data_IF_516191330999
#
_entry.id   IF_516191330999
#
_cell.length_a   1.000
_cell.length_b   1.000
_cell.length_c   1.000
_cell.angle_alpha   90.00
_cell.angle_beta   90.00
_cell.angle_gamma   90.00
#
_symmetry.space_group_name_H-M   'P 1'
#
loop_
_entity.id
_entity.type
_entity.pdbx_description
1 polymer ?
#
# COMPACT_ATOMS: atom_id res chain seq x y z
N UNK A 1 -43.51 -45.38 49.50
CA UNK A 1 -43.51 -44.30 48.54
C UNK A 1 -42.04 -45.45 47.60
N UNK A 2 -42.39 -45.95 47.09
CA UNK A 2 -43.74 -46.06 46.24
C UNK A 2 -44.17 -45.93 44.95
N UNK A 3 -42.97 -46.11 43.36
CA UNK A 3 -43.99 -46.34 42.29
C UNK A 3 -42.75 -46.29 41.71
N UNK A 4 -42.37 -47.07 40.77
CA UNK A 4 -42.93 -48.04 39.74
C UNK A 4 -42.03 -47.40 38.31
N UNK A 5 -41.04 -47.40 37.60
CA UNK A 5 -41.48 -49.30 36.87
C UNK A 5 -42.16 -49.47 35.67
N UNK A 6 -41.61 -49.71 34.76
CA UNK A 6 -41.29 -50.76 33.92
C UNK A 6 -40.81 -50.65 32.34
N UNK A 7 -40.11 -51.98 32.08
CA UNK A 7 -38.74 -52.45 31.57
C UNK A 7 -39.83 -53.40 30.24
N UNK A 8 -39.85 -53.61 29.21
CA UNK A 8 -40.14 -54.76 28.34
C UNK A 8 -40.24 -54.70 26.75
N UNK A 9 -39.22 -55.31 26.09
CA UNK A 9 -39.43 -56.36 24.99
C UNK A 9 -40.39 -56.23 24.27
N UNK A 10 -40.41 -56.44 22.77
CA UNK A 10 -40.12 -57.82 22.38
C UNK A 10 -40.91 -58.01 20.80
N UNK A 11 -39.39 -58.32 20.30
CA UNK A 11 -39.80 -59.76 18.86
C UNK A 11 -40.73 -59.27 17.49
N UNK A 12 -39.75 -59.51 16.79
CA UNK A 12 -39.63 -60.68 15.34
C UNK A 12 -40.17 -59.75 14.03
N UNK A 13 -40.21 -59.82 12.87
CA UNK A 13 -39.21 -60.78 12.87
C UNK A 13 -39.25 -60.97 10.55
N UNK A 14 -38.26 -61.50 10.23
CA UNK A 14 -37.96 -61.85 8.53
C UNK A 14 -39.29 -61.50 7.36
N UNK A 15 -38.82 -61.17 6.01
CA UNK A 15 -39.20 -61.94 5.42
C UNK A 15 -37.98 -61.51 4.01
N UNK A 16 -37.31 -62.54 3.43
CA UNK A 16 -36.94 -62.11 1.81
C UNK A 16 -37.30 -63.65 1.30
N UNK A 17 -37.44 -62.93 0.10
CA UNK A 17 -37.68 -64.09 -1.13
C UNK A 17 -37.65 -63.17 -2.46
N UNK A 18 -36.36 -64.09 -3.01
CA UNK A 18 -35.90 -64.23 -4.34
C UNK A 18 -36.78 -63.67 -5.87
N UNK A 19 -36.14 -63.12 -6.80
CA UNK A 19 -36.34 -63.46 -8.41
C UNK A 19 -37.42 -63.65 -9.00
N UNK A 20 -37.13 -62.83 -10.09
CA UNK A 20 -37.32 -63.43 -11.55
C UNK A 20 -37.05 -62.48 -12.87
N UNK A 21 -36.43 -62.96 -13.43
CA UNK A 21 -35.78 -62.65 -14.81
C UNK A 21 -36.72 -63.01 -15.95
N UNK A 22 -36.44 -61.55 -17.13
CA UNK A 22 -36.63 -61.71 -18.87
C UNK A 22 -38.02 -61.70 -19.38
N UNK A 23 -38.37 -61.59 -20.77
CA UNK A 23 -37.65 -61.22 -21.73
C UNK A 23 -38.06 -59.93 -22.70
N UNK A 24 -37.06 -58.94 -23.22
CA UNK A 24 -37.29 -58.97 -24.34
C UNK A 24 -38.51 -57.82 -25.30
N UNK A 25 -38.32 -56.35 -26.01
CA UNK A 25 -38.65 -56.13 -26.97
C UNK A 25 -37.73 -55.23 -27.80
N UNK A 26 -38.40 -55.50 -28.58
CA UNK A 26 -37.16 -54.82 -29.87
C UNK A 26 -37.49 -52.95 -29.81
N UNK A 27 -35.94 -52.80 -29.61
CA UNK A 27 -35.84 -50.90 -30.53
C UNK A 27 -36.49 -51.22 -32.02
N UNK A 28 -37.61 -50.43 -32.91
CA UNK A 28 -37.26 -50.33 -34.28
C UNK A 28 -36.48 -48.96 -34.91
N UNK A 29 -35.32 -49.18 -35.00
CA UNK A 29 -34.50 -47.98 -35.84
C UNK A 29 -35.69 -47.93 -37.14
N UNK A 30 -35.26 -46.24 -36.75
CA UNK A 30 -35.78 -45.72 -38.13
C UNK A 30 -34.83 -44.57 -38.60
N UNK A 31 -34.00 -44.36 -39.24
CA UNK A 31 -33.57 -43.79 -40.10
C UNK A 31 -34.25 -42.17 -40.67
N UNK A 32 -33.88 -40.91 -40.74
CA UNK A 32 -34.40 -39.91 -41.01
C UNK A 32 -32.94 -39.10 -41.60
N UNK A 33 -32.73 -39.02 -43.15
CA UNK A 33 -31.70 -38.20 -43.10
C UNK A 33 -31.96 -36.71 -43.27
N UNK A 34 -31.47 -35.76 -43.32
CA UNK A 34 -31.28 -34.68 -44.20
C UNK A 34 -30.21 -33.48 -43.15
N UNK A 35 -29.34 -32.49 -43.29
CA UNK A 35 -28.69 -31.90 -44.33
C UNK A 35 -28.14 -30.73 -44.43
N UNK A 36 -27.17 -31.01 -44.38
CA UNK A 36 -26.08 -29.90 -43.93
C UNK A 36 -26.12 -28.35 -44.23
N UNK A 37 -25.59 -28.14 -42.96
CA UNK A 37 -24.96 -26.43 -43.18
C UNK A 37 -23.54 -26.60 -42.26
N UNK A 38 -22.56 -26.00 -42.94
CA UNK A 38 -21.55 -25.78 -42.65
C UNK A 38 -21.06 -24.82 -41.62
N UNK A 39 -20.49 -25.10 -40.55
CA UNK A 39 -19.58 -24.40 -39.41
C UNK A 39 -18.51 -24.28 -39.73
N UNK A 40 -18.57 -23.37 -40.64
CA UNK A 40 -16.55 -22.83 -40.96
C UNK A 40 -15.93 -22.24 -39.40
N UNK A 41 -15.12 -23.40 -38.36
CA UNK A 41 -14.66 -23.01 -37.14
C UNK A 41 -12.96 -22.96 -37.78
N UNK A 42 -12.30 -21.75 -37.72
CA UNK A 42 -10.95 -21.64 -36.96
C UNK A 42 -10.23 -22.78 -37.94
N UNK A 43 -8.79 -22.10 -37.69
CA UNK A 43 -7.17 -22.58 -38.10
C UNK A 43 -6.05 -21.58 -37.46
N UNK A 44 -5.79 -22.07 -36.27
CA UNK A 44 -4.64 -21.70 -35.66
C UNK A 44 -3.50 -22.71 -36.59
N UNK A 45 -2.29 -21.60 -36.40
CA UNK A 45 -1.15 -21.83 -35.91
C UNK A 45 -0.03 -22.05 -36.89
N UNK A 46 1.08 -21.14 -36.60
CA UNK A 46 2.62 -21.10 -36.21
C UNK A 46 3.45 -20.59 -35.37
N UNK A 47 3.75 -21.68 -34.71
CA UNK A 47 4.87 -21.56 -33.67
C UNK A 47 6.36 -21.44 -34.63
N UNK A 48 6.68 -20.36 -34.12
CA UNK A 48 8.66 -20.05 -33.96
C UNK A 48 9.08 -20.52 -33.10
N UNK A 49 9.69 -21.70 -33.35
CA UNK A 49 10.93 -22.10 -31.83
C UNK A 49 12.22 -21.42 -32.37
N UNK A 50 12.77 -20.82 -31.41
CA UNK A 50 14.78 -21.16 -30.74
C UNK A 50 15.07 -20.12 -31.46
N UNK A 51 16.54 -19.80 -30.55
CA UNK A 51 17.20 -20.82 -29.15
C UNK A 51 18.09 -19.17 -28.53
N UNK A 52 18.79 -19.83 -27.50
CA UNK A 52 18.98 -19.50 -26.31
C UNK A 52 20.24 -18.74 -26.82
N UNK A 53 20.41 -17.50 -25.88
CA UNK A 53 21.95 -17.08 -24.94
C UNK A 53 23.36 -17.90 -25.51
N UNK A 54 24.44 -16.74 -25.73
CA UNK A 54 25.10 -16.11 -24.99
C UNK A 54 26.24 -14.96 -25.32
N UNK A 55 26.60 -14.10 -24.40
CA UNK A 55 27.41 -13.39 -24.56
C UNK A 55 28.65 -13.40 -23.39
N UNK A 56 30.10 -13.36 -23.43
CA UNK A 56 30.96 -13.65 -22.57
C UNK A 56 31.37 -12.32 -21.98
N UNK A 57 30.71 -11.41 -21.02
CA UNK A 57 31.97 -10.59 -20.58
C UNK A 57 32.92 -10.79 -19.66
N UNK A 58 34.17 -10.77 -20.38
CA UNK A 58 35.53 -11.22 -20.11
C UNK A 58 35.80 -10.07 -18.87
N UNK A 59 36.31 -10.00 -17.51
CA UNK A 59 37.01 -8.47 -16.64
C UNK A 59 38.81 -8.69 -16.92
N UNK A 60 38.88 -8.09 -17.47
CA UNK A 60 40.22 -8.46 -17.36
C UNK A 60 40.78 -7.63 -16.11
N UNK A 61 41.60 -8.07 -15.61
CA UNK A 61 42.45 -7.85 -14.01
C UNK A 61 43.83 -6.87 -14.63
N UNK A 62 43.37 -5.52 -14.07
CA UNK A 62 44.82 -4.83 -13.73
C UNK A 62 45.14 -4.66 -12.34
N UNK A 63 45.97 -5.41 -11.53
CA UNK A 63 46.67 -4.78 -10.45
C UNK A 63 47.86 -4.24 -10.93
N UNK A 64 48.47 -3.19 -10.15
CA UNK A 64 49.63 -2.30 -10.55
C UNK A 64 50.02 -2.08 -9.30
N UNK A 65 50.73 -3.12 -8.54
CA UNK A 65 51.41 -2.55 -7.66
C UNK A 65 51.31 -1.35 -6.23
N UNK A 66 51.56 -1.92 -5.24
CA UNK A 66 51.81 -1.56 -4.07
C UNK A 66 52.94 -2.16 -3.52
N UNK A 67 54.12 -1.13 -3.70
CA UNK A 67 55.75 -1.75 -2.69
C UNK A 67 56.09 -0.62 -1.63
N UNK A 68 56.31 -0.79 -0.71
CA UNK A 68 57.72 -0.41 0.07
C UNK A 68 57.85 0.86 0.60
N UNK A 69 57.76 0.70 2.25
CA UNK A 69 58.72 0.72 3.27
C UNK A 69 59.22 2.10 3.52
N UNK A 70 58.75 2.36 5.03
CA UNK A 70 59.50 2.89 6.01
C UNK A 70 59.34 3.06 7.13
N UNK A 71 59.72 1.99 8.19
CA UNK A 71 59.60 2.21 9.88
C UNK A 71 60.56 3.39 10.05
N UNK A 72 59.54 3.68 11.54
CA UNK A 72 60.39 3.85 12.88
C UNK A 72 60.26 4.81 13.78
N UNK A 73 60.05 4.93 15.04
CA UNK A 73 60.21 5.48 15.87
C UNK A 73 59.16 5.82 17.06
N UNK A 74 59.91 5.65 18.74
CA UNK A 74 58.67 5.49 19.93
C UNK A 74 59.25 6.67 20.81
N UNK A 75 58.40 6.76 21.35
CA UNK A 75 58.42 7.29 22.89
C UNK A 75 58.75 8.71 23.28
N UNK A 76 57.76 9.46 24.00
CA UNK A 76 58.04 10.33 25.09
C UNK A 76 59.36 11.25 25.89
N UNK A 77 58.35 12.39 26.06
CA UNK A 77 58.87 13.08 27.02
C UNK A 77 58.81 14.19 27.34
N UNK A 78 57.95 15.05 28.42
CA UNK A 78 57.75 15.92 29.58
C UNK A 78 58.27 17.58 29.27
N UNK A 79 57.36 18.10 29.73
CA UNK A 79 57.36 19.68 30.23
C UNK A 79 57.53 21.00 29.77
N UNK A 80 56.92 21.91 29.77
CA UNK A 80 56.73 22.85 30.75
C UNK A 80 56.23 24.39 30.41
N UNK A 81 55.28 24.89 31.53
CA UNK A 81 54.87 26.24 31.99
C UNK A 81 53.91 26.92 31.09
N UNK A 82 53.20 27.54 31.69
CA UNK A 82 52.13 28.58 32.50
C UNK A 82 52.15 30.00 31.69
N UNK A 83 51.01 30.41 31.18
CA UNK A 83 50.36 31.73 31.58
C UNK A 83 48.71 32.22 31.53
N UNK A 84 48.61 32.58 32.78
CA UNK A 84 47.05 32.99 32.37
C UNK A 84 47.31 34.85 32.56
N UNK A 85 46.40 35.36 31.51
CA UNK A 85 46.10 36.57 31.68
C UNK A 85 44.45 36.73 30.86
N UNK A 86 43.39 37.68 31.82
CA UNK A 86 42.48 38.09 32.17
C UNK A 86 42.25 39.55 31.57
N UNK A 87 41.40 39.06 30.83
CA UNK A 87 40.57 40.86 30.30
C UNK A 87 39.10 40.84 30.23
N UNK A 88 38.34 41.36 30.96
CA UNK A 88 36.93 41.72 31.30
C UNK A 88 37.03 43.18 30.01
N UNK A 89 35.45 42.71 29.40
CA UNK A 89 34.78 43.41 28.93
C UNK A 89 33.12 42.95 28.96
N UNK A 90 33.07 44.25 29.94
CA UNK A 90 31.28 44.17 29.70
C UNK A 90 30.74 44.46 28.32
N UNK A 91 29.92 43.73 28.35
CA UNK A 91 28.26 44.01 27.11
C UNK A 91 27.49 44.10 28.39
N UNK A 92 26.95 45.16 28.14
CA UNK A 92 25.45 45.47 29.22
C UNK A 92 24.28 44.69 28.41
N UNK A 93 23.55 44.05 29.41
CA UNK A 93 22.42 43.85 29.06
C UNK A 93 21.30 44.72 28.82
N UNK A 94 20.77 44.75 27.28
CA UNK A 94 19.71 45.16 26.96
C UNK A 94 18.39 43.98 27.37
N UNK A 95 17.98 43.93 28.28
CA UNK A 95 16.80 43.59 28.86
C UNK A 95 15.83 43.97 27.67
N UNK A 96 15.25 42.72 27.04
CA UNK A 96 14.03 42.53 26.78
C UNK A 96 13.33 42.59 27.94
N UNK A 97 12.48 43.27 28.10
CA UNK A 97 11.62 43.12 28.98
C UNK A 97 10.41 42.05 28.22
N UNK A 98 10.76 40.55 29.29
CA UNK A 98 9.33 39.88 28.85
C UNK A 98 8.49 39.80 29.75
N UNK A 99 7.48 39.88 29.84
CA UNK A 99 6.81 39.39 30.76
C UNK A 99 5.43 38.94 30.21
N UNK A 100 5.39 37.34 30.24
CA UNK A 100 4.54 36.92 29.45
C UNK A 100 5.13 35.65 28.30
N UNK A 101 6.77 35.93 28.41
CA UNK A 101 7.29 34.54 27.90
C UNK A 101 7.35 33.16 27.85
N UNK A 102 6.32 33.24 26.93
CA UNK A 102 5.69 31.55 26.97
C UNK A 102 7.08 31.04 25.70
N UNK A 103 7.23 29.64 25.88
CA UNK A 103 7.97 28.78 25.30
C UNK A 103 7.44 27.64 24.32
N UNK A 104 7.54 27.36 23.38
CA UNK A 104 7.08 25.78 23.06
C UNK A 104 8.02 25.23 22.03
N UNK A 105 7.82 24.26 22.11
CA UNK A 105 8.98 23.10 21.76
C UNK A 105 8.65 21.61 21.20
N UNK A 106 8.77 20.84 20.48
CA UNK A 106 8.73 19.53 20.11
C UNK A 106 10.03 18.49 20.47
N UNK A 107 9.53 17.14 21.07
CA UNK A 107 11.05 16.36 21.18
C UNK A 107 11.67 15.98 20.05
N UNK A 108 11.35 16.10 18.82
CA UNK A 108 11.98 16.21 18.00
C UNK A 108 11.98 17.22 17.11
N UNK A 109 13.25 17.02 16.01
CA UNK A 109 12.81 18.30 14.39
C UNK A 109 12.26 17.97 13.62
N UNK A 110 12.12 16.73 13.76
CA UNK A 110 11.64 16.03 12.19
C UNK A 110 10.52 14.77 12.83
N UNK A 111 9.46 14.61 11.45
CA UNK A 111 8.49 13.29 12.30
C UNK A 111 8.05 12.80 10.56
N UNK A 112 7.25 11.46 10.80
CA UNK A 112 7.40 11.06 9.52
C UNK A 112 5.42 10.59 9.84
N UNK A 113 4.49 10.32 9.25
CA UNK A 113 3.08 9.60 9.30
C UNK A 113 2.76 8.49 10.08
N UNK A 114 1.77 9.21 11.16
CA UNK A 114 1.69 8.31 12.00
C UNK A 114 2.51 8.51 13.15
N UNK A 115 3.52 9.28 12.81
CA UNK A 115 4.54 9.60 14.67
C UNK A 115 3.64 10.46 15.80
N UNK A 116 3.75 10.37 16.79
CA UNK A 116 3.23 10.72 18.10
C UNK A 116 4.02 12.13 18.17
N UNK A 117 3.65 13.33 18.17
CA UNK A 117 4.70 14.69 17.90
C UNK A 117 4.30 15.25 19.52
N UNK A 118 5.08 14.81 20.42
CA UNK A 118 4.53 15.72 21.90
C UNK A 118 5.36 16.88 21.94
N UNK A 119 4.47 17.89 22.28
CA UNK A 119 4.58 19.32 22.37
C UNK A 119 4.82 19.92 23.94
N UNK A 120 5.70 20.57 24.24
CA UNK A 120 5.54 20.88 25.58
C UNK A 120 6.03 22.72 25.65
N UNK A 121 6.10 23.36 26.87
CA UNK A 121 6.46 24.29 27.19
C UNK A 121 5.84 25.32 28.62
N UNK A 122 6.45 26.07 28.74
CA UNK A 122 6.16 26.52 29.90
C UNK A 122 6.00 28.18 29.95
N UNK A 123 5.44 29.30 31.13
CA UNK A 123 5.16 30.17 30.90
C UNK A 123 5.73 31.23 32.50
N UNK A 124 6.13 32.28 32.11
CA UNK A 124 6.11 32.93 33.21
C UNK A 124 4.90 33.55 34.30
N UNK A 125 4.26 33.71 33.97
CA UNK A 125 2.80 33.94 34.82
C UNK A 125 1.80 32.67 34.51
N UNK A 126 1.08 33.08 35.31
CA UNK A 126 0.01 31.95 35.61
C UNK A 126 -1.16 32.18 35.73
N UNK A 127 -2.00 32.32 34.75
CA UNK A 127 -3.68 32.91 35.19
C UNK A 127 -4.34 31.68 35.53
N UNK A 128 -5.36 31.96 36.28
CA UNK A 128 -6.28 30.83 37.03
C UNK A 128 -7.05 30.79 35.81
N UNK A 129 -7.31 29.21 35.66
CA UNK A 129 -8.60 28.79 34.58
C UNK A 129 -8.31 29.17 33.47
N UNK A 130 -7.49 29.40 32.45
CA UNK A 130 -7.25 29.91 31.28
C UNK A 130 -5.57 28.67 31.27
N UNK A 131 -6.16 28.44 29.48
CA UNK A 131 -5.77 27.23 29.18
C UNK A 131 -5.05 27.94 27.73
N UNK A 132 -3.96 27.26 27.55
CA UNK A 132 -2.99 27.25 26.69
C UNK A 132 -3.78 27.02 25.64
N UNK A 133 -3.71 27.64 24.12
CA UNK A 133 -4.37 27.55 22.89
C UNK A 133 -2.78 27.22 22.25
N UNK A 134 -3.29 25.43 21.61
CA UNK A 134 -2.35 25.16 20.83
C UNK A 134 -2.96 24.92 19.02
N UNK A 135 -1.90 26.05 18.28
CA UNK A 135 -2.46 25.91 16.45
C UNK A 135 -1.42 25.44 16.04
N UNK A 136 -1.99 24.09 15.01
CA UNK A 136 -1.25 23.68 14.22
C UNK A 136 -1.17 24.21 12.64
N UNK A 137 -0.24 24.62 11.73
CA UNK A 137 -0.69 24.84 10.05
C UNK A 137 0.52 24.17 9.42
N UNK A 138 -0.17 23.87 8.71
CA UNK A 138 0.54 23.38 7.35
C UNK A 138 1.51 24.21 6.51
N UNK A 139 2.76 23.45 5.93
CA UNK A 139 3.60 24.38 5.06
C UNK A 139 3.30 25.29 3.97
N UNK A 140 1.61 25.17 3.53
CA UNK A 140 0.44 25.53 2.61
C UNK A 140 -0.22 26.72 3.32
N UNK A 141 -0.51 26.34 4.44
CA UNK A 141 -0.89 27.48 5.43
C UNK A 141 -2.10 27.13 5.54
N UNK A 142 -2.55 25.76 5.77
CA UNK A 142 -3.93 25.21 5.91
C UNK A 142 -3.76 25.08 7.41
N UNK A 143 -4.77 25.19 8.20
CA UNK A 143 -5.07 24.68 9.46
C UNK A 143 -5.41 23.28 9.65
N UNK A 144 -4.29 22.31 10.23
CA UNK A 144 -4.51 21.05 10.76
C UNK A 144 -5.06 21.06 12.24
N UNK A 145 -4.42 21.48 13.26
CA UNK A 145 -5.54 21.44 14.61
C UNK A 145 -5.55 22.59 15.33
N UNK A 146 -6.41 22.36 15.76
CA UNK A 146 -6.53 23.60 17.25
C UNK A 146 -6.72 22.57 18.58
N UNK A 147 -5.95 23.11 19.57
CA UNK A 147 -6.31 22.24 20.88
C UNK A 147 -5.80 23.31 22.01
N UNK A 148 -6.83 22.79 23.21
CA UNK A 148 -6.60 23.36 24.15
C UNK A 148 -5.91 23.11 25.61
N UNK A 149 -5.02 23.32 26.11
CA UNK A 149 -4.01 22.40 27.01
C UNK A 149 -4.25 23.18 28.65
N UNK A 150 -4.76 22.64 29.18
CA UNK A 150 -4.08 23.76 30.89
C UNK A 150 -2.87 23.60 31.16
N UNK A 151 -2.54 24.61 32.17
CA UNK A 151 -1.43 25.12 32.69
C UNK A 151 -1.26 24.49 33.51
N UNK A 152 -0.34 23.35 33.82
CA UNK A 152 0.10 22.89 35.32
C UNK A 152 0.85 23.84 36.57
N UNK A 153 0.23 23.48 37.88
CA UNK A 153 1.16 24.05 39.07
C UNK A 153 2.07 24.66 39.14
N UNK A 154 3.15 23.96 37.88
CA UNK A 154 4.73 24.34 37.83
C UNK A 154 4.59 25.25 36.21
N UNK A 155 3.67 25.61 36.20
CA UNK A 155 3.44 26.75 34.94
C UNK A 155 4.19 26.14 33.83
N UNK A 156 4.23 24.80 33.33
CA UNK A 156 4.04 24.41 32.11
C UNK A 156 2.47 23.40 31.48
N UNK A 157 3.17 23.28 30.32
CA UNK A 157 2.00 22.25 29.57
C UNK A 157 2.86 21.11 28.92
N UNK A 158 2.07 20.36 28.71
CA UNK A 158 2.15 19.00 27.40
C UNK A 158 1.03 18.51 27.04
N UNK A 159 1.27 18.58 25.78
CA UNK A 159 0.17 17.71 24.62
C UNK A 159 0.84 16.67 23.64
N UNK A 160 0.19 15.76 23.60
CA UNK A 160 0.83 14.67 22.27
C UNK A 160 -0.61 14.66 21.18
N UNK A 161 0.24 14.89 19.67
CA UNK A 161 -0.91 14.47 18.58
C UNK A 161 -0.21 13.42 17.62
N UNK A 162 -0.42 12.58 17.20
CA UNK A 162 -0.43 11.97 16.39
C UNK A 162 -0.58 12.33 14.84
N UNK A 163 0.68 12.72 13.62
CA UNK A 163 1.02 13.38 12.67
C UNK A 163 0.10 11.98 11.67
N UNK A 164 -0.98 12.44 11.24
CA UNK A 164 -1.91 11.13 10.50
C UNK A 164 -3.10 11.89 10.43
N UNK A 165 -3.99 11.50 9.81
CA UNK A 165 -4.90 11.80 8.66
C UNK A 165 -5.03 13.04 7.48
N UNK A 166 -6.29 13.29 7.45
CA UNK A 166 -6.43 13.90 5.70
C UNK A 166 -6.22 15.36 5.75
N UNK A 167 -5.74 16.07 7.14
CA UNK A 167 -5.14 17.22 7.54
C UNK A 167 -3.58 17.15 7.38
N UNK A 168 -2.81 16.04 7.49
CA UNK A 168 -1.58 16.18 7.36
C UNK A 168 -1.17 15.46 6.01
N UNK A 169 -0.11 16.53 5.13
CA UNK A 169 -0.70 16.23 3.92
C UNK A 169 0.56 16.07 3.68
N UNK A 170 1.06 17.69 3.47
CA UNK A 170 1.92 18.26 2.91
C UNK A 170 3.45 18.26 3.58
N UNK A 171 4.07 17.51 2.85
CA UNK A 171 5.81 17.46 3.47
C UNK A 171 6.27 18.92 3.68
N UNK A 172 7.15 19.09 4.11
CA UNK A 172 7.63 20.40 4.83
C UNK A 172 7.30 21.26 6.12
N UNK A 173 7.79 22.00 6.42
CA UNK A 173 7.91 22.57 8.01
C UNK A 173 6.59 23.30 8.17
N UNK A 174 6.10 22.66 9.32
CA UNK A 174 4.84 22.75 10.05
C UNK A 174 4.85 23.73 11.28
N UNK A 175 3.98 24.63 11.48
CA UNK A 175 4.28 25.47 12.71
C UNK A 175 3.71 25.53 13.33
N UNK A 176 3.94 25.19 14.83
CA UNK A 176 2.85 24.93 16.12
C UNK A 176 3.00 26.18 16.68
N UNK A 177 1.77 27.20 16.95
CA UNK A 177 1.69 28.34 17.37
C UNK A 177 0.88 28.30 18.83
N UNK A 178 1.53 28.89 20.13
CA UNK A 178 0.57 28.51 21.36
C UNK A 178 0.49 30.44 21.41
N UNK A 179 -0.77 30.70 22.28
CA UNK A 179 -0.95 31.52 22.85
C UNK A 179 -1.61 30.85 24.45
N UNK A 180 -1.56 31.94 25.15
CA UNK A 180 -2.30 32.21 26.26
C UNK A 180 -2.86 33.39 26.78
N UNK A 181 -3.79 33.35 27.29
CA UNK A 181 -4.97 34.33 27.47
C UNK A 181 -4.82 35.47 26.57
N UNK A 182 -4.02 36.16 26.28
CA UNK A 182 -4.01 37.20 25.26
C UNK A 182 -3.31 37.40 24.23
N UNK A 183 -3.06 38.35 23.15
CA UNK A 183 -2.00 38.78 21.92
C UNK A 183 -1.28 38.58 22.43
N UNK A 184 -0.63 39.32 23.27
CA UNK A 184 0.87 39.27 23.26
C UNK A 184 2.00 38.09 24.09
N UNK A 185 1.39 37.10 23.75
CA UNK A 185 1.73 35.60 25.08
C UNK A 185 1.48 35.14 23.80
N UNK A 186 2.06 34.91 23.37
CA UNK A 186 2.58 33.90 21.93
C UNK A 186 3.97 33.23 22.02
N UNK A 187 4.33 32.20 21.55
CA UNK A 187 5.15 31.37 21.00
C UNK A 187 5.16 30.70 19.67
N UNK A 188 6.18 30.52 18.76
CA UNK A 188 6.08 29.59 17.82
C UNK A 188 7.37 28.58 17.64
N UNK A 189 6.74 27.33 17.43
CA UNK A 189 8.21 26.68 16.96
C UNK A 189 7.87 25.44 15.55
N UNK A 190 8.55 25.52 14.80
CA UNK A 190 8.52 24.40 13.57
C UNK A 190 9.52 23.05 13.88
N UNK A 191 8.27 22.32 13.02
CA UNK A 191 9.25 20.67 12.99
C UNK A 191 9.02 20.59 11.40
N UNK A 192 10.18 19.48 10.29
CA UNK A 192 9.66 18.94 9.71
C UNK A 192 8.68 17.78 9.78
N UNK A 193 7.53 17.44 8.69
CA UNK A 193 7.14 16.53 8.40
C UNK A 193 7.17 15.76 6.96
N UNK A 194 7.48 14.69 6.63
CA UNK A 194 8.02 13.73 5.56
C UNK A 194 6.49 13.66 4.50
N UNK A 195 5.50 14.10 4.94
CA UNK A 195 4.27 14.18 4.46
C UNK A 195 3.51 12.65 4.72
N UNK A 196 2.21 12.98 4.67
CA UNK A 196 1.51 11.72 5.12
C UNK A 196 0.61 11.94 3.81
N UNK A 197 0.24 10.39 2.93
CA UNK A 197 -0.48 10.32 2.49
C UNK A 197 -2.03 10.05 2.74
N UNK A 198 -2.35 10.94 3.63
CA UNK A 198 -3.42 10.11 4.48
C UNK A 198 -4.87 9.74 4.32
N UNK A 199 -4.91 8.54 4.68
CA UNK A 199 -6.49 7.88 4.48
C UNK A 199 -6.55 7.69 3.15
N UNK A 200 -5.19 6.84 2.58
CA UNK A 200 -5.36 6.39 1.14
C UNK A 200 -4.95 7.92 0.27
N UNK A 201 -3.65 7.29 -0.63
CA UNK A 201 -3.03 8.50 -1.23
C UNK A 201 -3.46 9.68 -1.81
N UNK A 202 -3.06 11.00 -1.27
CA UNK A 202 -3.06 12.22 -2.35
C UNK A 202 -2.44 11.85 -3.20
N UNK A 203 -1.82 11.04 -4.17
CA UNK A 203 -0.86 11.78 -4.92
C UNK A 203 -1.40 12.01 -6.46
N UNK A 204 -0.94 12.02 -7.79
CA UNK A 204 -1.16 11.85 -9.09
C UNK A 204 -1.28 10.05 -9.24
N UNK A 205 -3.04 10.46 -10.22
CA UNK A 205 -3.58 8.71 -10.42
C UNK A 205 -2.96 8.56 -11.46
N UNK A 206 -2.60 7.18 -11.96
CA UNK A 206 -2.39 6.88 -12.78
C UNK A 206 -3.55 5.52 -13.34
N UNK A 207 -4.27 5.60 -14.47
CA UNK A 207 -4.78 4.72 -14.66
C UNK A 207 -3.87 3.36 -15.35
N UNK A 208 -5.07 2.08 -15.05
CA UNK A 208 -4.21 1.00 -15.32
C UNK A 208 -4.94 0.45 -16.27
N UNK A 209 -3.61 0.03 -17.69
CA UNK A 209 -4.80 -0.32 -18.79
C UNK A 209 -5.19 -1.88 -18.70
N UNK A 210 -5.81 -1.47 -19.61
CA UNK A 210 -6.92 -2.83 -19.88
C UNK A 210 -8.16 -2.88 -18.45
N UNK A 211 -7.93 -1.76 -17.77
CA UNK A 211 -9.24 -1.59 -16.22
C UNK A 211 -9.53 -0.49 -15.86
N UNK A 212 -10.64 0.43 -15.08
CA UNK A 212 -11.30 0.83 -14.61
C UNK A 212 -11.11 1.16 -13.47
N UNK A 213 -9.88 0.67 -13.15
CA UNK A 213 -8.71 1.22 -11.57
C UNK A 213 -7.82 2.19 -11.76
N UNK A 214 -7.50 2.99 -10.72
CA UNK A 214 -6.69 3.61 -11.34
C UNK A 214 -5.62 3.65 -9.99
N UNK A 215 -4.45 3.47 -9.93
CA UNK A 215 -3.59 3.42 -8.67
C UNK A 215 -2.86 4.68 -8.81
N UNK A 216 -3.30 5.43 -7.33
CA UNK A 216 -2.28 6.13 -6.84
C UNK A 216 -1.27 6.38 -6.06
N UNK A 217 0.05 6.78 -6.71
CA UNK A 217 1.48 6.38 -6.52
C UNK A 217 2.02 8.37 -6.07
N UNK A 218 3.31 8.12 -5.37
CA UNK A 218 4.11 8.60 -5.85
C UNK A 218 5.86 8.17 -6.07
N UNK A 219 6.30 9.04 -6.98
CA UNK A 219 7.93 8.41 -7.50
C UNK A 219 9.00 9.51 -6.90
N UNK A 220 10.29 9.50 -6.26
CA UNK A 220 11.22 9.94 -6.50
C UNK A 220 12.05 9.70 -7.29
N UNK A 221 13.06 10.11 -7.89
CA UNK A 221 14.13 10.55 -8.78
C UNK A 221 13.30 9.26 -10.05
N UNK A 222 12.23 9.22 -10.26
CA UNK A 222 12.12 9.20 -11.80
C UNK A 222 10.20 9.57 -12.24
N UNK A 223 9.84 9.10 -12.68
CA UNK A 223 8.32 9.54 -13.27
C UNK A 223 7.78 7.85 -13.75
N UNK A 224 6.28 7.65 -13.35
CA UNK A 224 5.61 6.79 -13.77
C UNK A 224 5.14 6.91 -14.99
N UNK A 225 5.25 5.87 -16.12
CA UNK A 225 5.12 6.24 -17.57
C UNK A 225 4.05 5.33 -17.92
N UNK A 226 3.46 4.35 -17.40
CA UNK A 226 2.51 3.25 -17.34
C UNK A 226 2.55 2.27 -16.49
N UNK A 227 0.97 1.79 -16.61
CA UNK A 227 0.92 1.18 -15.35
C UNK A 227 0.17 -0.51 -16.57
N UNK A 228 -0.18 -1.79 -16.26
CA UNK A 228 -0.59 -2.55 -17.36
C UNK A 228 -0.55 -4.10 -16.50
N UNK A 229 -1.84 -4.67 -16.10
CA UNK A 229 -2.42 -6.04 -15.35
C UNK A 229 -1.73 -6.91 -16.66
N UNK A 230 -0.46 -8.02 -16.24
CA UNK A 230 -0.45 -9.47 -16.84
C UNK A 230 -1.38 -10.42 -16.44
N UNK A 231 -1.99 -10.69 -16.90
CA UNK A 231 -3.08 -11.56 -16.37
C UNK A 231 -2.63 -12.94 -16.20
N UNK A 232 -1.74 -13.16 -17.01
CA UNK A 232 -1.06 -14.69 -17.11
C UNK A 232 -0.27 -15.13 -15.57
N UNK A 233 0.94 -13.64 -15.67
CA UNK A 233 1.45 -13.97 -14.47
C UNK A 233 1.26 -13.33 -13.12
N UNK A 234 -0.34 -12.89 -13.05
CA UNK A 234 -0.87 -12.14 -11.60
C UNK A 234 -0.26 -10.80 -11.39
N UNK A 235 0.52 -9.80 -12.36
CA UNK A 235 1.18 -9.12 -12.03
C UNK A 235 0.33 -7.44 -12.10
N UNK A 236 1.17 -6.65 -11.82
CA UNK A 236 0.82 -5.64 -12.34
C UNK A 236 2.41 -4.88 -12.39
N UNK A 237 2.36 -4.71 -14.03
CA UNK A 237 3.61 -3.95 -14.64
C UNK A 237 3.43 -2.79 -14.03
N UNK A 238 4.37 -2.19 -13.70
CA UNK A 238 4.58 -0.54 -13.41
C UNK A 238 6.35 -0.19 -14.44
N UNK A 239 6.25 0.88 -15.42
CA UNK A 239 6.77 1.22 -16.25
C UNK A 239 7.27 2.29 -15.89
N UNK A 240 8.52 2.92 -15.55
CA UNK A 240 8.84 3.94 -15.23
C UNK A 240 10.31 4.59 -15.73
N UNK A 241 10.61 5.73 -15.93
CA UNK A 241 12.08 6.65 -16.33
C UNK A 241 12.85 6.96 -15.14
N UNK A 242 13.53 6.43 -14.95
CA UNK A 242 14.24 6.61 -13.51
C UNK A 242 15.52 7.69 -13.90
N UNK A 243 15.68 8.83 -13.37
CA UNK A 243 16.57 9.62 -12.97
C UNK A 243 17.75 9.80 -11.71
N UNK A 244 17.83 8.30 -11.05
CA UNK A 244 18.87 8.90 -10.32
C UNK A 244 17.97 7.18 -8.97
N UNK A 245 18.65 7.04 -8.19
CA UNK A 245 18.35 5.70 -7.49
C UNK A 245 16.78 7.06 -6.39
N UNK A 246 15.50 5.80 -6.32
CA UNK A 246 14.61 6.42 -6.07
C UNK A 246 13.64 5.26 -4.91
N UNK A 247 12.89 5.70 -4.53
CA UNK A 247 11.28 4.99 -4.41
C UNK A 247 10.01 5.16 -4.69
N UNK A 248 9.51 3.86 -4.98
CA UNK A 248 8.09 4.37 -5.69
C UNK A 248 7.04 3.43 -4.50
N UNK A 249 5.94 4.88 -4.66
CA UNK A 249 5.37 4.46 -3.60
C UNK A 249 3.70 4.52 -3.97
N UNK A 250 3.21 2.99 -3.79
CA UNK A 250 1.73 2.92 -4.70
C UNK A 250 0.39 2.49 -4.13
N UNK A 251 -0.76 3.09 -4.01
CA UNK A 251 -1.26 2.42 -3.44
C UNK A 251 -2.76 1.70 -4.27
N UNK A 252 -2.21 -0.14 -4.15
CA UNK A 252 -3.41 -0.67 -4.91
C UNK A 252 -4.53 -1.58 -4.44
N UNK A 253 -5.79 -0.66 -4.90
CA UNK A 253 -6.91 -1.31 -4.92
C UNK A 253 -6.77 -2.87 -4.90
N UNK A 254 -7.38 -3.25 -3.84
CA UNK A 254 -7.32 -5.13 -3.61
C UNK A 254 -8.09 -5.66 -4.53
N UNK A 255 -9.47 -4.48 -5.34
CA UNK A 255 -10.25 -5.21 -6.30
C UNK A 255 -9.48 -5.42 -8.04
N UNK A 256 -8.10 -4.38 -7.68
CA UNK A 256 -7.38 -4.33 -8.90
C UNK A 256 -6.10 -5.72 -9.04
N UNK A 257 -5.37 -5.62 -7.64
CA UNK A 257 -4.34 -6.95 -7.44
C UNK A 257 -4.57 -7.41 -5.85
N UNK A 258 -4.11 -8.31 -5.85
CA UNK A 258 -3.88 -8.59 -4.20
C UNK A 258 -3.30 -10.05 -3.68
N UNK A 259 -2.58 -10.42 -3.03
CA UNK A 259 -2.30 -11.41 -2.24
C UNK A 259 -2.95 -11.87 -1.02
N UNK A 260 -3.38 -13.11 -1.03
CA UNK A 260 -3.81 -14.10 0.15
C UNK A 260 -3.51 -15.41 0.05
N UNK A 261 -3.07 -15.75 1.21
CA UNK A 261 -3.34 -17.06 1.46
C UNK A 261 -4.53 -17.84 2.19
N UNK A 262 -5.30 -18.07 1.53
CA UNK A 262 -6.80 -18.67 1.92
C UNK A 262 -7.30 -17.02 2.24
N UNK A 263 -8.10 -16.71 3.03
CA UNK A 263 -8.63 -15.67 3.94
C UNK A 263 -7.62 -14.62 4.75
N UNK A 264 -6.43 -14.97 5.11
CA UNK A 264 -5.03 -14.19 5.58
C UNK A 264 -4.32 -13.63 4.45
N UNK A 265 -4.52 -12.04 4.75
CA UNK A 265 -3.16 -11.61 3.29
C UNK A 265 -1.82 -12.35 3.60
N UNK A 266 -1.07 -12.62 2.24
CA UNK A 266 -0.21 -13.13 1.76
C UNK A 266 0.87 -11.72 1.40
N UNK A 267 2.24 -11.78 1.59
CA UNK A 267 3.16 -10.51 0.47
C UNK A 267 3.18 -10.72 -0.65
N UNK A 268 3.22 -9.62 -1.41
CA UNK A 268 3.03 -9.84 -2.99
C UNK A 268 4.96 -9.89 -3.02
N UNK A 269 5.00 -10.66 -4.25
CA UNK A 269 6.72 -10.19 -4.76
C UNK A 269 7.00 -9.41 -5.60
N UNK A 270 7.96 -9.18 -5.19
CA UNK A 270 8.25 -7.80 -5.85
C UNK A 270 9.36 -7.83 -6.80
N UNK A 271 9.40 -7.02 -7.93
CA UNK A 271 10.68 -7.24 -9.09
C UNK A 271 10.89 -6.28 -10.14
N UNK A 272 12.54 -5.71 -9.51
CA UNK A 272 12.92 -4.74 -10.03
C UNK A 272 13.94 -4.97 -11.79
N UNK A 273 13.02 -5.15 -12.70
CA UNK A 273 13.64 -5.24 -14.34
C UNK A 273 13.85 -6.80 -14.33
N UNK A 274 13.02 -7.65 -13.43
CA UNK A 274 12.76 -9.23 -13.10
C UNK A 274 13.32 -9.50 -12.24
N UNK A 275 14.47 -8.72 -11.42
CA UNK A 275 14.95 -9.56 -10.10
C UNK A 275 14.31 -8.79 -8.86
N UNK A 276 14.26 -9.97 -8.33
CA UNK A 276 13.16 -9.57 -7.15
C UNK A 276 13.86 -8.85 -5.96
N UNK A 277 12.87 -7.77 -5.39
CA UNK A 277 13.33 -6.79 -4.60
C UNK A 277 12.86 -6.73 -3.45
N UNK A 278 13.42 -6.11 -2.68
CA UNK A 278 12.83 -5.56 -1.26
C UNK A 278 11.39 -4.44 -1.41
N UNK A 279 10.44 -4.91 -0.82
CA UNK A 279 10.03 -3.84 -0.18
C UNK A 279 9.31 -3.89 0.87
N UNK A 280 8.46 -2.95 1.40
CA UNK A 280 7.85 -2.33 2.40
C UNK A 280 6.36 -2.21 2.01
N UNK A 281 6.12 -3.03 3.03
CA UNK A 281 4.06 -2.31 3.12
C UNK A 281 3.87 -1.71 3.78
N UNK A 282 3.14 -0.14 4.03
CA UNK A 282 3.18 1.05 4.67
C UNK A 282 1.91 1.10 5.22
N UNK A 283 1.05 0.75 4.51
CA UNK A 283 -0.89 0.41 5.04
C UNK A 283 -1.82 -1.11 4.32
N UNK A 284 -2.57 -0.76 5.36
CA UNK A 284 -3.21 -2.24 4.95
C UNK A 284 -4.97 -2.03 5.36
N UNK A 285 -5.63 -1.94 4.40
CA UNK A 285 -6.88 -1.98 4.69
C UNK A 285 -8.10 -2.77 3.86
N UNK A 286 -9.25 -3.01 4.24
CA UNK A 286 -9.92 -3.76 3.77
C UNK A 286 -10.48 -4.30 2.22
N UNK A 287 -10.08 -2.54 1.99
CA UNK A 287 -9.93 -2.34 0.25
C UNK A 287 -8.57 -2.23 -0.67
N UNK A 288 -7.61 -1.62 0.23
CA UNK A 288 -6.36 -1.32 -0.51
C UNK A 288 -5.18 -1.89 0.17
N UNK A 289 -4.06 -1.63 -0.64
CA UNK A 289 -2.68 -2.21 0.18
C UNK A 289 -1.73 -1.52 -0.43
N UNK A 290 -0.80 -0.73 0.34
CA UNK A 290 0.07 0.39 -0.34
C UNK A 290 1.56 -0.01 0.40
N UNK A 291 2.71 -0.14 -0.88
CA UNK A 291 3.40 -0.70 -0.77
C UNK A 291 4.76 0.42 -1.22
N UNK A 292 5.52 0.51 -0.80
CA UNK A 292 6.81 1.03 -0.73
C UNK A 292 8.13 0.14 -1.52
N UNK A 293 8.52 0.78 -2.70
CA UNK A 293 9.27 0.03 -3.50
C UNK A 293 10.63 0.42 -3.90
N UNK A 294 11.72 0.19 -3.45
CA UNK A 294 13.03 0.63 -3.88
C UNK A 294 13.03 0.44 -5.40
N UNK A 295 14.23 1.17 -5.95
CA UNK A 295 14.97 1.05 -7.28
C UNK A 295 16.07 2.13 -7.55
N UNK A 296 16.48 1.28 -8.30
CA UNK A 296 18.34 1.47 -8.42
C UNK A 296 18.08 3.01 -9.97
N UNK A 297 19.04 3.51 -10.27
CA UNK A 297 19.09 4.04 -11.15
C UNK A 297 19.06 3.15 -12.23
N UNK A 298 18.41 3.30 -13.82
CA UNK A 298 18.29 2.24 -14.78
C UNK A 298 17.17 1.59 -14.64
N UNK A 299 16.93 1.60 -13.70
CA UNK A 299 15.45 0.86 -13.59
C UNK A 299 14.56 1.14 -14.38
N UNK A 300 13.62 0.16 -15.38
CA UNK A 300 12.76 0.33 -16.51
C UNK A 300 11.32 0.19 -16.05
N UNK A 301 11.59 -1.45 -15.46
CA UNK A 301 10.20 -1.92 -14.91
C UNK A 301 9.96 -2.11 -13.70
N UNK A 302 9.22 -2.21 -12.72
CA UNK A 302 8.83 -2.32 -11.47
C UNK A 302 7.52 -3.56 -11.78
N UNK A 303 7.44 -4.75 -11.60
CA UNK A 303 6.50 -5.69 -10.98
C UNK A 303 6.28 -6.36 -9.95
N UNK A 304 5.02 -6.57 -9.48
CA UNK A 304 4.44 -6.80 -8.53
C UNK A 304 3.66 -7.93 -8.50
N UNK A 305 3.82 -8.88 -7.61
CA UNK A 305 2.98 -10.34 -8.35
C UNK A 305 2.46 -10.23 -7.33
N UNK A 306 0.77 -10.76 -7.52
CA UNK A 306 -0.17 -10.91 -6.72
C UNK A 306 -0.62 -13.03 -6.81
N UNK A 307 -1.42 -13.23 -5.47
CA UNK A 307 -2.00 -14.54 -5.82
C UNK A 307 -3.53 -13.99 -7.02
N UNK A 308 -3.80 -12.86 -7.17
CA UNK A 308 -5.15 -12.42 -7.77
C UNK A 308 -4.93 -11.31 -8.42
N UNK A 309 -4.80 -10.77 -9.84
CA UNK A 309 -5.04 -9.80 -10.67
C UNK A 309 -5.91 -9.74 -11.46
N UNK A 310 -6.86 -8.85 -11.54
CA UNK A 310 -7.84 -8.48 -12.46
C UNK A 310 -7.64 -8.55 -13.52
N UNK A 311 -8.02 -9.31 -14.47
CA UNK A 311 -8.91 -9.17 -15.45
C UNK A 311 -10.36 -9.61 -16.04
N UNK A 312 -11.12 -10.21 -15.02
CA UNK A 312 -12.39 -10.97 -14.98
C UNK A 312 -13.39 -10.14 -15.62
N UNK A 313 -13.42 -10.47 -17.02
CA UNK A 313 -14.92 -11.08 -17.84
C UNK A 313 -15.17 -12.08 -17.91
N UNK A 314 -14.20 -13.07 -16.63
CA UNK A 314 -13.86 -14.38 -17.13
C UNK A 314 -15.14 -14.95 -16.50
N UNK A 315 -15.76 -14.86 -15.30
CA UNK A 315 -17.42 -15.30 -14.50
C UNK A 315 -18.20 -14.48 -15.02
N UNK A 316 -18.53 -13.10 -14.89
CA UNK A 316 -19.68 -12.32 -15.20
C UNK A 316 -19.80 -12.26 -16.82
N UNK A 317 -19.10 -12.37 -17.25
CA UNK A 317 -19.21 -12.52 -18.72
C UNK A 317 -19.94 -13.58 -19.32
N UNK A 318 -18.83 -14.40 -18.83
CA UNK A 318 -19.36 -15.90 -19.41
C UNK A 318 -20.57 -16.47 -18.49
N UNK A 319 -20.92 -15.84 -17.19
CA UNK A 319 -22.17 -16.14 -16.77
C UNK A 319 -23.53 -15.34 -17.77
N UNK A 320 -23.11 -13.85 -17.84
CA UNK A 320 -24.06 -12.93 -18.51
C UNK A 320 -24.24 -13.68 -19.95
N UNK A 321 -22.93 -14.16 -20.80
CA UNK A 321 -23.16 -14.59 -22.29
C UNK A 321 -23.89 -15.96 -21.82
N UNK A 322 -23.83 -16.34 -20.93
CA UNK A 322 -24.86 -17.81 -20.97
C UNK A 322 -26.14 -17.93 -20.72
N UNK A 323 -26.21 -16.86 -19.50
CA UNK A 323 -27.24 -16.44 -19.53
C UNK A 323 -28.56 -15.63 -21.02
N UNK A 324 -27.67 -14.81 -21.66
CA UNK A 324 -27.86 -14.74 -22.94
C UNK A 324 -28.54 -15.89 -24.26
N UNK A 325 -27.26 -16.64 -24.09
CA UNK A 325 -28.02 -17.70 -24.85
C UNK A 325 -28.97 -18.43 -24.51
N UNK A 326 -29.05 -18.91 -23.39
CA UNK A 326 -30.23 -19.88 -22.33
C UNK A 326 -31.54 -19.41 -23.26
N UNK A 327 -31.27 -17.77 -22.97
CA UNK A 327 -32.40 -16.56 -23.28
C UNK A 327 -33.18 -16.70 -24.24
N UNK A 328 -31.66 -17.03 -25.63
CA UNK A 328 -32.00 -17.17 -27.32
C UNK A 328 -33.00 -17.94 -27.42
N UNK A 329 -32.18 -19.22 -27.05
CA UNK A 329 -32.74 -20.60 -27.16
C UNK A 329 -34.14 -20.48 -26.60
N UNK A 330 -34.46 -20.36 -25.47
CA UNK A 330 -35.87 -20.18 -24.82
C UNK A 330 -36.62 -19.40 -25.80
N UNK A 331 -36.75 -18.25 -26.14
CA UNK A 331 -37.56 -17.82 -26.95
C UNK A 331 -37.53 -18.43 -28.49
N UNK A 332 -36.41 -18.68 -28.68
CA UNK A 332 -36.40 -18.99 -30.58
C UNK A 332 -37.18 -20.26 -30.40
N UNK A 333 -37.38 -21.25 -29.37
CA UNK A 333 -37.90 -22.68 -29.20
C UNK A 333 -39.86 -22.33 -28.82
N UNK A 334 -40.02 -21.22 -28.26
CA UNK A 334 -41.50 -21.15 -27.92
C UNK A 334 -41.69 -20.34 -29.34
N UNK A 335 -41.58 -19.25 -29.94
CA UNK A 335 -41.60 -18.71 -31.25
C UNK A 335 -41.62 -19.62 -32.77
N UNK A 336 -42.57 -20.97 -32.25
CA UNK A 336 -42.68 -21.03 -33.75
C UNK A 336 -43.25 -20.09 -35.59
N UNK A 337 -41.93 -19.80 -35.71
CA UNK A 337 -42.43 -19.40 -36.60
C UNK A 337 -43.19 -19.62 -37.89
N UNK A 338 -44.59 -19.29 -38.07
CA UNK A 338 -45.52 -20.04 -39.00
C UNK A 338 -45.30 -19.25 -39.70
N UNK A 339 -44.44 -19.55 -40.87
CA UNK A 339 -44.75 -18.83 -42.27
C UNK A 339 -45.51 -19.27 -42.70
N UNK A 340 -47.01 -18.53 -43.09
CA UNK A 340 -47.80 -18.59 -43.90
C UNK A 340 -47.52 -18.27 -45.30
N UNK A 341 -47.64 -19.19 -45.80
CA UNK A 341 -47.52 -18.56 -47.61
C UNK A 341 -48.84 -17.68 -48.04
N UNK A 342 -48.52 -16.13 -48.53
CA UNK A 342 -49.62 -15.87 -48.96
C UNK A 342 -49.61 -16.17 -50.80
N UNK A 343 -50.71 -16.99 -50.93
CA UNK A 343 -51.11 -16.80 -52.29
C UNK A 343 -52.37 -17.21 -52.63
#
# INVERSE_FOLDING_TARGET
MTSDGYNNRSHAQLNSIKTDKCPGTRKKILNKRLGGFVLFAIMISAVGIGPAFASPYAVQQNQVMANSTATSGNTTTTSSANTMTSSSSTNTMMSSSSSGAITVTTDKTSYNDGDKIAISGSTQDYITDTPITVIIISPIGNLVKVDQVNLGSDKTFSTSITATGALWQAAGAYTIKVQFGGPDRTAQTTFQFAGSAGGGPSGPTMKVDGTDFSVTYSITNGKVIGMKIDTNSKSLVVSIQTTGDGVLTMTLPRGLIDAKNGNTDAPFVVMNDGQESTFDQTSTTTTDRTLSIPFTSGTSQIEVVGTFAIPEFGTVAAAVLVIAIVSIIAISSKTELRFIPKY
#
